data_IF_340843507970
#
_entry.id   IF_340843507970
#
_cell.length_a   1.000
_cell.length_b   1.000
_cell.length_c   1.000
_cell.angle_alpha   90.00
_cell.angle_beta   90.00
_cell.angle_gamma   90.00
#
_symmetry.space_group_name_H-M   'P 1'
#
loop_
_entity.id
_entity.type
_entity.pdbx_description
1 polymer ?
#
# COMPACT_ATOMS: atom_id res chain seq x y z
N UNK A 1 -6.82 -24.89 -9.78
CA UNK A 1 -5.57 -24.50 -10.39
C UNK A 1 -4.90 -23.89 -8.93
N UNK A 2 -3.98 -24.35 -8.78
CA UNK A 2 -3.00 -24.30 -7.21
C UNK A 2 -2.04 -23.11 -8.01
N UNK A 3 -2.21 -21.98 -6.89
CA UNK A 3 -0.78 -21.31 -7.27
C UNK A 3 0.26 -21.41 -6.09
N UNK A 4 1.25 -22.14 -6.88
CA UNK A 4 2.42 -22.38 -5.78
C UNK A 4 2.67 -21.13 -4.43
N UNK A 5 2.88 -21.83 -3.77
CA UNK A 5 3.25 -21.11 -1.88
C UNK A 5 4.56 -21.00 -2.31
N UNK A 6 5.85 -21.81 -2.84
CA UNK A 6 7.05 -21.20 -3.20
C UNK A 6 7.85 -20.53 -3.52
N UNK A 7 7.38 -19.05 -3.66
CA UNK A 7 8.05 -17.85 -4.76
C UNK A 7 8.27 -16.91 -3.05
N UNK A 8 8.41 -17.59 -1.73
CA UNK A 8 7.91 -16.79 -0.48
C UNK A 8 9.79 -17.02 -0.09
N UNK A 9 10.48 -17.72 -0.08
CA UNK A 9 11.94 -17.81 0.45
C UNK A 9 13.23 -17.63 -0.38
N UNK A 10 13.32 -17.59 -2.04
CA UNK A 10 14.41 -16.83 -2.28
C UNK A 10 14.90 -15.87 -3.00
N UNK A 11 13.78 -14.55 -2.72
CA UNK A 11 13.89 -13.37 -3.76
C UNK A 11 14.92 -12.11 -3.32
N UNK A 12 15.75 -12.38 -2.37
CA UNK A 12 16.86 -11.71 -2.41
C UNK A 12 17.80 -11.84 -3.54
N UNK A 13 18.46 -12.55 -4.60
CA UNK A 13 18.90 -12.88 -5.21
C UNK A 13 18.24 -13.36 -6.50
N UNK A 14 16.87 -13.15 -6.89
CA UNK A 14 16.68 -12.56 -7.97
C UNK A 14 16.30 -11.54 -8.44
N UNK A 15 16.07 -10.78 -7.70
CA UNK A 15 16.05 -8.94 -7.84
C UNK A 15 17.11 -8.64 -8.61
N UNK A 16 18.13 -8.99 -8.53
CA UNK A 16 19.96 -8.25 -8.96
C UNK A 16 19.62 -8.40 -10.89
N UNK A 17 19.13 -9.47 -11.27
CA UNK A 17 19.33 -9.79 -12.58
C UNK A 17 18.04 -9.80 -13.23
N UNK A 18 16.78 -9.44 -12.76
CA UNK A 18 15.86 -9.90 -13.68
C UNK A 18 15.30 -8.73 -14.57
N UNK A 19 15.19 -9.02 -15.71
CA UNK A 19 14.41 -8.33 -16.87
C UNK A 19 13.20 -7.89 -16.31
N UNK A 20 13.03 -6.43 -17.29
CA UNK A 20 11.65 -5.72 -16.57
C UNK A 20 10.56 -6.27 -16.53
N UNK A 21 10.10 -7.16 -17.33
CA UNK A 21 9.09 -8.23 -17.32
C UNK A 21 9.13 -8.91 -15.35
N UNK A 22 9.97 -8.87 -14.99
CA UNK A 22 10.20 -9.75 -13.84
C UNK A 22 9.62 -8.32 -12.65
N UNK A 23 9.81 -7.37 -13.04
CA UNK A 23 8.88 -5.81 -11.91
C UNK A 23 8.10 -5.55 -11.91
N UNK A 24 7.48 -6.25 -13.23
CA UNK A 24 6.01 -6.14 -13.23
C UNK A 24 5.41 -7.53 -12.49
N UNK A 25 5.93 -8.80 -12.52
CA UNK A 25 5.87 -9.67 -11.79
C UNK A 25 5.54 -9.32 -10.52
N UNK A 26 6.78 -8.54 -9.87
CA UNK A 26 7.26 -7.70 -8.24
C UNK A 26 6.04 -7.13 -7.98
N UNK A 27 5.74 -6.11 -8.97
CA UNK A 27 4.50 -5.13 -8.82
C UNK A 27 2.96 -6.07 -8.26
N UNK A 28 3.27 -7.28 -9.26
CA UNK A 28 1.96 -7.92 -9.10
C UNK A 28 1.81 -8.85 -7.82
N UNK A 29 2.62 -9.17 -6.95
CA UNK A 29 2.74 -10.37 -6.11
C UNK A 29 2.80 -9.21 -4.80
N UNK A 30 3.20 -8.01 -4.90
CA UNK A 30 3.65 -6.87 -3.57
C UNK A 30 1.71 -6.32 -3.71
N UNK A 31 0.94 -6.10 -4.92
CA UNK A 31 -0.34 -5.56 -4.55
C UNK A 31 -1.20 -7.01 -4.70
N UNK A 32 -0.69 -8.31 -4.03
CA UNK A 32 -1.12 -9.32 -4.13
C UNK A 32 -1.78 -9.69 -2.37
N UNK A 33 -0.11 -9.10 -2.05
CA UNK A 33 0.18 -9.70 -0.53
C UNK A 33 -0.76 -8.32 -0.10
N UNK A 34 -0.70 -6.95 -0.29
CA UNK A 34 -1.84 -6.00 -0.08
C UNK A 34 -3.40 -6.30 -0.08
N UNK A 35 -3.67 -6.99 -0.81
CA UNK A 35 -5.12 -7.13 -1.21
C UNK A 35 -5.76 -8.43 -0.39
N UNK A 36 -4.63 -9.47 0.12
CA UNK A 36 -5.01 -10.30 0.79
C UNK A 36 -5.18 -10.16 2.32
N UNK A 37 -3.72 -9.53 2.53
CA UNK A 37 -3.84 -9.12 3.98
C UNK A 37 -4.78 -7.98 4.57
N UNK A 38 -5.26 -7.11 4.14
CA UNK A 38 -6.15 -5.83 4.50
C UNK A 38 -7.13 -5.66 3.49
N UNK A 39 -7.18 -5.56 2.47
CA UNK A 39 -8.11 -5.07 1.50
C UNK A 39 -9.17 -5.50 0.72
N UNK A 40 -8.98 -7.03 1.17
CA UNK A 40 -10.13 -8.62 1.33
C UNK A 40 -10.61 -8.23 2.75
N UNK A 41 -10.50 -8.33 3.70
CA UNK A 41 -10.98 -7.86 4.66
C UNK A 41 -12.06 -6.87 4.93
N UNK A 42 -11.72 -5.85 4.90
CA UNK A 42 -12.12 -4.94 4.60
C UNK A 42 -13.53 -4.81 3.71
N UNK A 43 -13.03 -5.30 2.54
CA UNK A 43 -14.27 -5.59 1.58
C UNK A 43 -15.07 -6.33 1.92
N UNK A 44 -14.38 -7.66 2.73
CA UNK A 44 -15.71 -8.80 3.29
C UNK A 44 -16.46 -8.07 4.39
N UNK A 45 -15.52 -7.12 4.82
CA UNK A 45 -16.89 -6.81 6.07
C UNK A 45 -17.44 -5.81 5.88
N UNK A 46 -17.83 -5.48 4.75
CA UNK A 46 -18.87 -3.64 3.96
C UNK A 46 -19.69 -4.99 3.15
N UNK A 47 -19.26 -5.99 2.82
CA UNK A 47 -20.01 -6.72 2.05
C UNK A 47 -20.96 -7.85 3.02
N UNK A 48 -20.36 -8.48 4.21
CA UNK A 48 -21.47 -8.72 5.11
C UNK A 48 -22.39 -8.20 5.70
N UNK A 49 -21.84 -6.67 6.23
CA UNK A 49 -22.88 -5.88 6.63
C UNK A 49 -23.96 -4.96 5.84
N UNK A 50 -23.43 -5.16 4.40
CA UNK A 50 -24.79 -5.41 3.60
C UNK A 50 -25.58 -5.96 3.63
N UNK A 51 -25.08 -7.52 3.58
CA UNK A 51 -26.00 -8.61 3.44
C UNK A 51 -26.88 -8.97 4.57
N UNK A 52 -26.15 -8.66 5.61
CA UNK A 52 -27.04 -8.47 6.47
C UNK A 52 -28.62 -7.63 7.08
N UNK A 53 -28.28 -6.43 6.52
CA UNK A 53 -28.85 -5.63 6.13
C UNK A 53 -30.08 -5.97 5.20
N UNK A 54 -29.66 -6.91 4.34
CA UNK A 54 -30.88 -7.37 3.81
C UNK A 54 -30.71 -6.31 2.10
N UNK A 55 -29.51 -6.08 1.52
CA UNK A 55 -29.29 -5.10 0.90
C UNK A 55 -29.11 -6.43 -0.30
N UNK A 56 -29.61 -5.49 -2.01
CA UNK A 56 -29.74 -6.19 -3.10
C UNK A 56 -28.17 -6.94 -3.66
N UNK A 57 -28.02 -8.06 -4.30
CA UNK A 57 -26.46 -8.14 -4.46
C UNK A 57 -25.85 -7.18 -5.34
N UNK A 58 -26.40 -6.38 -6.04
CA UNK A 58 -25.94 -5.49 -6.75
C UNK A 58 -25.17 -4.33 -5.58
N UNK A 59 -25.93 -4.45 -4.60
CA UNK A 59 -25.44 -3.18 -3.54
C UNK A 59 -24.34 -3.73 -2.17
N UNK A 60 -24.56 -5.07 -2.23
CA UNK A 60 -23.30 -6.11 -1.50
C UNK A 60 -22.33 -5.75 -2.43
N UNK A 61 -22.17 -6.18 -3.73
CA UNK A 61 -21.06 -5.76 -4.55
C UNK A 61 -19.85 -4.27 -4.98
N UNK A 62 -21.17 -3.97 -4.69
CA UNK A 62 -20.52 -1.97 -4.76
C UNK A 62 -20.15 -1.34 -3.28
N UNK A 63 -20.28 -2.41 -1.78
CA UNK A 63 -20.08 -2.10 -0.41
C UNK A 63 -18.67 -2.78 -0.67
N UNK A 64 -18.63 -3.84 -1.25
CA UNK A 64 -17.33 -5.16 -1.52
C UNK A 64 -16.58 -4.19 -2.05
N UNK A 65 -16.60 -3.77 -3.28
CA UNK A 65 -15.90 -2.38 -3.89
C UNK A 65 -15.39 -1.56 -3.24
N UNK A 66 -15.91 -0.66 -2.31
CA UNK A 66 -15.66 0.39 -1.42
C UNK A 66 -14.57 -0.40 -0.51
N UNK A 67 -15.18 -1.16 0.20
CA UNK A 67 -14.39 -1.67 1.50
C UNK A 67 -12.87 -2.19 0.79
N UNK A 68 -12.79 -2.96 -0.45
CA UNK A 68 -11.47 -3.07 -0.94
C UNK A 68 -10.50 -1.97 -1.60
N UNK A 69 -11.11 -0.97 -2.10
CA UNK A 69 -10.39 0.38 -2.96
C UNK A 69 -9.94 0.87 -1.57
N UNK A 70 -10.52 1.16 -0.47
CA UNK A 70 -10.28 1.96 1.20
C UNK A 70 -9.47 0.93 1.90
N UNK A 71 -9.31 -0.47 1.47
CA UNK A 71 -8.62 -1.18 2.04
C UNK A 71 -6.94 -1.15 1.74
N UNK A 72 -6.99 -0.69 0.05
CA UNK A 72 -5.95 -0.80 -0.83
C UNK A 72 -4.82 1.16 -0.40
N UNK A 73 -6.17 1.89 -0.39
CA UNK A 73 -5.64 2.90 0.35
C UNK A 73 -4.71 3.22 1.44
N UNK A 74 -5.27 2.63 2.51
CA UNK A 74 -5.15 2.09 3.81
C UNK A 74 -3.82 1.70 3.91
N UNK A 75 -3.66 0.71 2.81
CA UNK A 75 -2.26 0.27 3.37
C UNK A 75 -1.03 1.17 2.42
N UNK A 76 -1.43 1.82 1.44
CA UNK A 76 -0.35 2.62 0.76
C UNK A 76 -0.06 3.66 1.23
N UNK A 77 -1.37 4.27 2.32
CA UNK A 77 -1.08 4.85 3.67
C UNK A 77 -0.04 4.95 4.60
N UNK A 78 -0.43 3.72 5.20
CA UNK A 78 0.39 3.30 6.35
C UNK A 78 2.14 3.09 5.95
N UNK A 79 2.17 2.65 4.15
CA UNK A 79 3.44 2.41 3.84
C UNK A 79 4.27 3.83 3.60
N UNK A 80 3.45 4.74 3.46
CA UNK A 80 3.51 6.30 3.20
C UNK A 80 4.10 6.78 4.74
N UNK A 81 3.31 6.51 5.50
CA UNK A 81 3.52 7.12 7.17
C UNK A 81 5.47 6.63 7.80
N UNK A 82 5.73 5.12 7.41
CA UNK A 82 6.29 4.78 7.48
C UNK A 82 7.21 4.97 7.05
N UNK A 83 7.76 5.68 5.91
CA UNK A 83 8.30 6.80 5.28
C UNK A 83 8.30 8.01 5.62
N UNK A 84 7.44 8.74 5.16
CA UNK A 84 7.59 10.32 5.48
C UNK A 84 6.87 10.47 6.96
N UNK A 85 6.36 10.51 7.84
CA UNK A 85 5.74 10.54 8.77
C UNK A 85 6.69 11.19 9.89
N UNK A 86 6.14 12.42 11.14
CA UNK A 86 7.03 13.07 11.62
C UNK A 86 6.63 12.17 12.66
N UNK A 87 8.07 10.80 13.47
CA UNK A 87 8.12 10.71 14.43
C UNK A 87 7.69 11.11 16.06
N UNK A 88 7.91 12.72 15.90
CA UNK A 88 7.00 12.64 17.17
C UNK A 88 5.31 12.83 17.28
N UNK A 89 5.12 12.98 16.00
CA UNK A 89 3.45 12.73 15.55
C UNK A 89 3.00 11.81 15.44
N UNK A 90 3.88 10.87 14.81
CA UNK A 90 3.42 9.12 14.85
C UNK A 90 3.56 8.15 16.26
N UNK A 91 4.63 8.63 16.85
CA UNK A 91 4.65 8.18 17.94
C UNK A 91 5.69 6.65 17.43
N UNK A 92 6.36 6.38 16.98
CA UNK A 92 6.98 5.04 16.11
C UNK A 92 7.95 5.32 15.02
N UNK A 93 9.15 5.00 15.61
CA UNK A 93 10.11 4.98 14.79
C UNK A 93 9.90 4.39 13.54
N UNK A 94 10.35 5.35 12.35
CA UNK A 94 9.79 5.81 11.11
C UNK A 94 11.18 5.05 10.06
N UNK A 95 10.51 4.20 9.18
CA UNK A 95 11.81 3.67 8.16
C UNK A 95 11.89 2.51 8.40
N UNK A 96 10.63 1.45 9.03
CA UNK A 96 11.03 -0.19 9.75
C UNK A 96 10.91 -0.73 8.17
N UNK A 97 9.80 -0.37 7.43
CA UNK A 97 9.97 -0.70 6.24
C UNK A 97 11.56 -0.77 5.14
N UNK A 98 11.55 0.14 5.19
CA UNK A 98 13.24 0.39 4.33
C UNK A 98 14.19 -0.33 5.21
N UNK A 99 14.01 -0.52 6.29
CA UNK A 99 15.13 -1.03 7.20
C UNK A 99 15.28 -2.73 6.86
N UNK A 100 13.96 -3.13 6.79
CA UNK A 100 13.32 -4.39 6.21
C UNK A 100 13.55 -5.02 4.93
N UNK A 101 13.92 -4.49 3.96
CA UNK A 101 13.49 -4.40 2.92
C UNK A 101 12.30 -5.05 2.75
N UNK A 102 11.19 -4.25 2.74
CA UNK A 102 9.88 -4.96 2.61
C UNK A 102 9.01 -4.13 1.42
N UNK A 103 8.55 -5.45 0.88
CA UNK A 103 7.88 -5.24 -0.48
C UNK A 103 6.29 -3.53 -0.60
N UNK A 104 6.67 -2.69 0.28
CA UNK A 104 5.95 -1.62 0.23
C UNK A 104 5.45 -1.28 -1.09
N UNK A 105 4.21 -0.57 -0.92
CA UNK A 105 4.05 0.36 -2.46
C UNK A 105 5.09 0.62 -3.22
N UNK A 106 5.67 1.84 -2.02
CA UNK A 106 6.68 2.79 -2.43
C UNK A 106 7.77 1.92 -3.09
N UNK A 107 8.19 0.90 -1.98
CA UNK A 107 9.08 0.44 -2.85
C UNK A 107 9.34 -0.40 -4.30
N UNK A 108 8.12 -0.81 -4.41
CA UNK A 108 7.39 -1.26 -5.87
C UNK A 108 8.06 -0.73 -6.93
N UNK A 109 6.65 0.95 -6.60
CA UNK A 109 6.80 1.96 -7.29
C UNK A 109 8.27 2.31 -7.67
N UNK A 110 9.70 2.88 -6.72
CA UNK A 110 10.24 3.10 -7.18
C UNK A 110 11.56 2.00 -7.86
N UNK A 111 11.07 0.95 -7.67
CA UNK A 111 11.66 0.10 -9.09
C UNK A 111 11.21 0.03 -10.09
N UNK A 112 9.74 0.27 -10.30
CA UNK A 112 9.35 0.64 -11.76
C UNK A 112 9.67 1.60 -12.38
N UNK A 113 10.15 2.61 -11.41
CA UNK A 113 10.93 3.94 -12.06
C UNK A 113 11.72 4.54 -12.21
N UNK A 114 12.84 3.24 -11.81
CA UNK A 114 14.20 3.53 -11.39
C UNK A 114 14.96 3.37 -12.56
N UNK A 115 14.47 2.80 -13.81
CA UNK A 115 15.16 2.60 -14.92
C UNK A 115 16.85 2.78 -14.72
N UNK A 116 17.48 3.56 -15.07
CA UNK A 116 19.12 3.49 -15.23
C UNK A 116 19.32 3.79 -13.69
N UNK A 117 18.54 4.01 -12.59
CA UNK A 117 19.14 3.91 -11.39
C UNK A 117 18.40 2.98 -10.67
N UNK A 118 17.84 1.99 -11.15
CA UNK A 118 18.06 0.91 -10.74
C UNK A 118 18.91 -0.05 -9.80
N UNK A 119 20.22 0.16 -10.30
CA UNK A 119 21.44 -0.03 -9.51
C UNK A 119 21.78 0.35 -8.37
N UNK A 120 21.99 1.99 -8.02
CA UNK A 120 21.96 2.41 -6.74
C UNK A 120 20.59 1.89 -6.18
N UNK A 121 19.35 1.83 -6.43
CA UNK A 121 18.56 1.64 -5.64
C UNK A 121 18.56 0.26 -4.83
N UNK A 122 19.24 -0.58 -5.52
CA UNK A 122 19.72 -1.63 -5.19
C UNK A 122 20.44 -2.22 -4.70
N UNK A 123 21.84 -0.99 -4.95
CA UNK A 123 22.63 -0.99 -3.63
C UNK A 123 22.52 -0.28 -1.91
N UNK A 124 21.57 0.69 -2.24
CA UNK A 124 21.00 1.18 -1.08
C UNK A 124 20.23 0.18 0.19
N UNK A 125 19.68 -0.52 -0.94
CA UNK A 125 18.69 -1.65 -0.20
C UNK A 125 19.72 -2.63 0.44
N UNK A 126 20.58 -2.99 0.09
CA UNK A 126 21.70 -3.47 0.42
C UNK A 126 23.00 -3.22 1.87
N UNK A 127 22.51 -1.69 1.89
CA UNK A 127 23.19 -1.22 2.98
C UNK A 127 22.85 -1.94 4.37
N UNK A 128 24.23 -2.01 5.12
CA UNK A 128 23.79 -2.80 6.20
C UNK A 128 22.85 -1.81 7.52
N UNK A 129 22.45 -2.69 8.09
CA UNK A 129 21.85 -1.91 9.11
C UNK A 129 21.75 -2.67 10.79
N UNK A 130 23.27 -3.02 11.05
CA UNK A 130 23.55 -3.80 12.54
C UNK A 130 23.48 -2.57 13.44
N UNK A 131 23.89 -1.54 13.19
CA UNK A 131 23.41 -0.27 13.84
C UNK A 131 22.72 0.86 13.98
N UNK A 132 22.53 1.76 14.65
CA UNK A 132 21.08 2.74 14.85
C UNK A 132 22.09 4.12 13.39
N UNK A 133 22.71 3.83 13.70
CA UNK A 133 23.79 4.76 12.52
C UNK A 133 23.53 4.34 11.25
N UNK A 134 23.93 2.63 10.71
CA UNK A 134 23.72 2.09 9.95
C UNK A 134 22.28 1.95 9.22
N UNK A 135 21.14 1.95 10.38
CA UNK A 135 20.05 1.94 10.15
C UNK A 135 19.75 3.54 9.23
N UNK A 136 19.66 4.39 9.95
CA UNK A 136 19.71 5.95 10.03
C UNK A 136 20.33 6.39 8.68
N UNK A 137 21.02 5.98 7.82
CA UNK A 137 21.82 5.91 6.73
C UNK A 137 21.48 5.62 5.52
N UNK A 138 20.75 4.18 5.74
CA UNK A 138 19.96 3.36 5.00
C UNK A 138 18.79 4.26 4.67
N UNK A 139 18.02 4.37 5.51
CA UNK A 139 17.01 5.29 5.47
C UNK A 139 17.11 6.08 4.60
N UNK A 140 17.57 7.28 4.87
CA UNK A 140 18.08 8.50 4.43
C UNK A 140 18.38 8.34 2.80
N UNK A 141 19.02 7.08 2.62
CA UNK A 141 20.14 7.27 0.94
C UNK A 141 18.34 6.61 -0.07
N UNK A 142 17.76 5.52 0.67
CA UNK A 142 16.52 5.21 -0.09
C UNK A 142 15.46 6.24 -0.28
N UNK A 143 15.29 7.18 1.35
CA UNK A 143 14.21 7.97 0.83
C UNK A 143 14.96 8.51 -0.05
N UNK A 144 15.92 9.67 0.01
CA UNK A 144 16.35 10.33 -1.39
C UNK A 144 16.49 9.83 -2.55
N UNK A 145 16.44 8.49 -2.75
CA UNK A 145 15.62 8.26 -3.71
C UNK A 145 14.32 8.44 -4.35
N UNK A 146 13.77 7.72 -2.94
CA UNK A 146 12.31 7.86 -3.42
C UNK A 146 11.42 9.14 -3.69
N UNK A 147 12.59 10.77 -2.98
CA UNK A 147 12.32 11.78 -3.19
C UNK A 147 12.30 12.20 -4.82
N UNK A 148 13.69 11.94 -5.13
CA UNK A 148 14.38 12.42 -6.68
C UNK A 148 12.97 11.58 -7.34
N UNK A 149 12.50 10.21 -7.44
CA UNK A 149 11.53 9.51 -8.13
C UNK A 149 10.13 10.10 -8.05
N UNK A 150 10.52 11.18 -6.86
CA UNK A 150 8.48 11.46 -6.70
C UNK A 150 7.48 10.12 -5.81
N UNK A 151 8.31 9.48 -5.36
CA UNK A 151 7.09 8.06 -5.10
C UNK A 151 6.35 8.89 -4.19
N UNK A 152 6.84 9.32 -2.99
CA UNK A 152 6.06 10.28 -2.00
C UNK A 152 4.51 10.76 -2.47
N UNK A 153 4.86 11.68 -3.24
CA UNK A 153 3.75 12.35 -3.73
C UNK A 153 3.03 11.50 -4.79
N UNK A 154 3.22 10.59 -5.32
CA UNK A 154 2.27 9.80 -6.33
C UNK A 154 1.73 8.67 -5.11
N UNK A 155 2.44 8.52 -4.00
CA UNK A 155 1.56 7.31 -3.27
C UNK A 155 0.92 8.49 -2.69
N UNK A 156 0.43 9.72 -2.29
CA UNK A 156 -0.40 10.72 -2.26
C UNK A 156 -1.63 11.00 -3.17
N UNK A 157 -1.10 10.64 -4.26
CA UNK A 157 -1.94 10.93 -5.75
C UNK A 157 -2.93 9.54 -6.14
N UNK A 158 -2.18 8.33 -5.50
CA UNK A 158 -2.73 7.27 -6.19
C UNK A 158 -3.82 6.90 -5.00
N UNK A 159 -3.67 7.51 -3.05
CA UNK A 159 -4.71 7.21 -1.68
C UNK A 159 -5.86 8.00 -2.09
N UNK A 160 -5.45 9.05 -2.62
CA UNK A 160 -6.56 10.14 -2.97
C UNK A 160 -7.43 9.57 -4.57
N UNK A 161 -6.82 8.82 -5.24
CA UNK A 161 -7.45 8.18 -6.25
C UNK A 161 -8.39 7.03 -5.78
N UNK A 162 -7.65 6.22 -4.96
CA UNK A 162 -8.52 5.12 -3.96
C UNK A 162 -9.90 5.26 -3.25
N UNK A 163 -9.34 6.56 -2.61
CA UNK A 163 -10.68 7.07 -1.87
C UNK A 163 -11.58 7.52 -2.23
N UNK A 164 -11.17 8.46 -3.43
CA UNK A 164 -12.40 8.58 -4.55
C UNK A 164 -13.26 7.66 -5.07
N UNK A 165 -12.89 6.28 -5.45
CA UNK A 165 -13.16 5.68 -6.52
C UNK A 165 -13.91 4.85 -5.02
N UNK A 166 -13.51 4.38 -4.01
CA UNK A 166 -14.46 3.75 -2.98
C UNK A 166 -15.73 4.38 -2.33
N UNK A 167 -15.61 5.87 -2.50
CA UNK A 167 -16.74 7.10 -2.10
C UNK A 167 -17.62 6.72 -3.46
N UNK A 168 -16.79 6.69 -4.61
CA UNK A 168 -18.36 6.44 -5.61
C UNK A 168 -19.16 5.49 -5.61
N UNK A 169 -18.11 4.24 -5.27
CA UNK A 169 -18.66 2.76 -4.83
C UNK A 169 -19.99 2.85 -3.78
N UNK A 170 -19.41 3.81 -2.55
CA UNK A 170 -20.62 3.94 -1.57
C UNK A 170 -21.76 5.14 -2.00
N UNK A 171 -22.02 5.65 -2.97
CA UNK A 171 -22.80 6.49 -3.58
C UNK A 171 -23.59 5.56 -4.44
N UNK A 172 -23.10 4.46 -5.04
CA UNK A 172 -24.46 3.90 -5.91
C UNK A 172 -25.30 3.20 -5.30
N UNK A 173 -25.02 2.56 -3.98
CA UNK A 173 -26.33 2.05 -3.31
C UNK A 173 -27.01 2.86 -2.92
N UNK A 174 -28.76 2.27 -2.64
CA UNK A 174 -29.40 3.60 -2.07
C UNK A 174 -29.38 3.50 -0.47
N UNK A 175 -28.48 3.61 0.05
CA UNK A 175 -28.47 3.84 1.34
C UNK A 175 -29.09 5.43 2.13
N UNK A 176 -29.32 4.77 3.17
CA UNK A 176 -30.04 6.16 3.73
C UNK A 176 -28.70 7.36 4.29
N UNK A 177 -29.23 8.48 3.97
CA UNK A 177 -27.77 9.61 4.14
C UNK A 177 -27.22 9.48 5.99
N UNK A 178 -27.81 9.08 6.46
CA UNK A 178 -26.96 8.81 7.44
C UNK A 178 -25.82 7.51 7.56
N UNK A 179 -26.11 6.24 7.31
CA UNK A 179 -25.39 5.29 6.80
C UNK A 179 -24.18 5.69 5.67
N UNK A 180 -24.54 6.78 4.70
CA UNK A 180 -23.32 7.09 3.80
C UNK A 180 -22.65 7.84 4.85
N UNK A 181 -23.32 8.92 5.10
CA UNK A 181 -22.31 10.03 5.99
C UNK A 181 -20.99 8.90 7.18
N UNK A 182 -21.69 7.90 8.00
CA UNK A 182 -20.73 6.78 8.86
C UNK A 182 -19.62 6.26 7.39
N UNK A 183 -19.97 5.63 6.66
CA UNK A 183 -18.57 5.52 5.54
C UNK A 183 -17.84 6.05 5.29
N UNK A 184 -18.13 7.48 4.92
CA UNK A 184 -17.40 8.73 4.65
C UNK A 184 -16.73 9.10 6.20
N UNK A 185 -17.33 9.42 6.83
CA UNK A 185 -16.11 9.66 8.04
C UNK A 185 -15.31 8.59 8.57
N UNK A 186 -15.94 6.96 8.41
CA UNK A 186 -15.05 5.89 8.10
C UNK A 186 -13.74 5.98 7.39
N UNK A 187 -13.64 6.32 6.41
CA UNK A 187 -13.01 6.70 5.09
C UNK A 187 -12.05 7.59 5.24
N UNK A 188 -12.62 8.58 5.79
CA UNK A 188 -11.74 9.90 6.53
C UNK A 188 -10.70 9.62 7.36
N UNK A 189 -11.19 9.37 8.40
CA UNK A 189 -10.50 8.73 9.79
C UNK A 189 -9.68 7.34 9.06
N UNK A 190 -9.49 6.58 8.29
CA UNK A 190 -8.77 5.55 8.01
C UNK A 190 -7.39 6.02 7.35
N UNK A 191 -7.86 7.29 6.17
CA UNK A 191 -6.51 8.06 5.60
C UNK A 191 -6.43 8.81 6.09
N UNK A 192 -6.96 9.49 7.31
CA UNK A 192 -6.03 11.02 7.26
C UNK A 192 -5.51 11.14 8.13
N UNK A 193 -4.43 9.80 8.57
CA UNK A 193 -3.92 10.00 9.41
C UNK A 193 -2.49 10.60 8.54
N UNK A 194 -2.27 10.53 7.19
CA UNK A 194 -1.17 11.20 6.51
C UNK A 194 -1.19 13.11 6.54
N UNK A 195 -2.16 13.55 7.13
CA UNK A 195 -1.82 14.84 7.64
C UNK A 195 -0.73 15.77 8.68
#
# INVERSE_FOLDING_TARGET
MELPVFIYMESHAMLINAPAEAACMFTYATTGISHLKTAVLIACAAKMGALIAGASAQDCDLLYRYGYDLGLAFQIADDWLDTYADPEVFGKAIGGDIVNNKKSWLMTRAFEKAEDRREELIAAMAMPVGTEEEKEAKIQTVKAIYDDLNIGEEAKAEITRLHSRAMEHAAGPGLKPEAYALLENYAKKLIGRTK
#
